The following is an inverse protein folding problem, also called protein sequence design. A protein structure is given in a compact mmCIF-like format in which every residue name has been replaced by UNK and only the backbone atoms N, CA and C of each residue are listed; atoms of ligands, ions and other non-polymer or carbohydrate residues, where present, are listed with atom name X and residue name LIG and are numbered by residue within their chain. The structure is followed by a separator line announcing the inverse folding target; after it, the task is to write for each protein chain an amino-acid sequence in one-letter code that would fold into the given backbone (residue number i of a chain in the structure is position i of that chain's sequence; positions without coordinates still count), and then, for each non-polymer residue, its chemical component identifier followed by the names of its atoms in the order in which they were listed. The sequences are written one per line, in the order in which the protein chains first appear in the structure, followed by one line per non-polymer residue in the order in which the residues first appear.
data_IF_476531600945
#
_entry.id   IF_476531600945
#
_cell.length_a   1.000
_cell.length_b   1.000
_cell.length_c   1.000
_cell.angle_alpha   90.00
_cell.angle_beta   90.00
_cell.angle_gamma   90.00
#
_symmetry.space_group_name_H-M   'P 1'
#
loop_
_entity.id
_entity.type
_entity.pdbx_description
1 polymer ?
#
# COMPACT_ATOMS: atom_id res chain seq x y z
N UNK A 1 -2.26 -14.24 -18.57
CA UNK A 1 -1.67 -13.16 -17.87
C UNK A 1 -1.67 -13.99 -16.46
N UNK A 2 -0.25 -14.87 -16.27
CA UNK A 2 -0.26 -15.70 -14.59
C UNK A 2 -0.08 -13.97 -13.87
N UNK A 3 -0.90 -13.82 -12.96
CA UNK A 3 -0.60 -13.10 -11.59
C UNK A 3 0.62 -13.87 -11.14
N UNK A 4 1.60 -12.75 -11.15
CA UNK A 4 2.69 -13.12 -9.91
C UNK A 4 2.09 -12.69 -8.95
N UNK A 5 1.87 -13.41 -7.55
CA UNK A 5 2.07 -13.01 -6.15
C UNK A 5 3.52 -13.05 -6.06
N UNK A 6 4.18 -11.81 -6.63
CA UNK A 6 4.91 -11.29 -5.53
C UNK A 6 5.11 -11.13 -4.27
N UNK A 7 5.24 -11.72 -3.55
CA UNK A 7 5.11 -11.12 -1.84
C UNK A 7 5.97 -9.98 -1.83
N UNK A 8 5.42 -8.77 -1.88
CA UNK A 8 5.85 -7.67 -1.21
C UNK A 8 6.45 -7.82 0.06
N UNK A 9 7.31 -7.42 0.74
CA UNK A 9 7.98 -6.88 1.68
C UNK A 9 6.67 -5.79 2.47
N UNK A 10 5.80 -5.34 2.18
CA UNK A 10 4.52 -4.27 1.88
C UNK A 10 5.33 -3.75 3.61
N UNK A 11 5.62 -3.01 3.90
CA UNK A 11 5.75 -1.98 5.10
C UNK A 11 4.60 -1.78 5.06
N UNK A 12 3.90 -1.76 6.38
CA UNK A 12 2.23 -1.71 5.99
C UNK A 12 1.86 -0.36 7.04
N UNK A 13 2.01 0.30 5.54
CA UNK A 13 1.20 1.20 5.75
C UNK A 13 -0.07 0.95 5.36
N UNK A 14 -0.81 0.19 5.87
CA UNK A 14 -2.10 -0.35 5.66
C UNK A 14 -2.85 0.37 6.26
N UNK A 15 -3.40 1.93 5.27
CA UNK A 15 -4.76 1.88 5.43
C UNK A 15 -5.61 0.98 4.60
N UNK A 16 -6.29 0.64 5.21
CA UNK A 16 -7.40 -0.63 4.47
C UNK A 16 -8.24 0.75 3.51
N UNK A 17 -7.95 1.04 2.52
CA UNK A 17 -9.23 2.03 1.87
C UNK A 17 -9.63 1.28 1.15
N UNK A 18 -9.55 -0.13 0.46
CA UNK A 18 -10.52 -0.99 0.10
C UNK A 18 -11.75 -1.25 0.74
N UNK A 19 -12.66 -0.05 1.37
CA UNK A 19 -14.16 -0.59 1.14
C UNK A 19 -14.98 1.08 0.75
N UNK A 20 -14.81 1.63 -0.18
CA UNK A 20 -15.19 2.64 -0.96
C UNK A 20 -16.77 2.02 -0.79
N UNK A 21 -16.57 0.91 -1.28
CA UNK A 21 -17.99 0.12 -1.86
C UNK A 21 -17.65 -1.42 -1.46
N UNK A 22 -17.73 -2.13 -0.32
CA UNK A 22 -17.90 -3.32 0.05
C UNK A 22 -19.28 -3.71 0.86
N UNK A 23 -20.11 -3.97 0.04
CA UNK A 23 -21.22 -4.43 0.77
C UNK A 23 -21.44 -5.85 0.86
N UNK A 24 -21.08 -6.24 2.14
CA UNK A 24 -21.08 -7.41 2.76
C UNK A 24 -20.48 -8.94 1.94
N UNK A 25 -19.66 -9.38 3.10
CA UNK A 25 -19.15 -10.80 3.58
C UNK A 25 -18.03 -10.82 4.18
N UNK A 26 -18.40 -11.13 4.98
CA UNK A 26 -17.64 -12.40 6.15
C UNK A 26 -17.87 -11.88 7.76
N UNK A 27 -18.83 -13.00 8.36
CA UNK A 27 -19.17 -12.68 10.04
C UNK A 27 -17.53 -13.46 10.26
N UNK A 28 -17.31 -12.14 10.89
CA UNK A 28 -15.70 -12.50 12.72
C UNK A 28 -17.12 -11.75 13.01
N UNK A 29 -17.04 -11.14 14.48
CA UNK A 29 -17.65 -10.45 15.80
C UNK A 29 -16.75 -9.18 15.69
N UNK A 30 -16.07 -8.49 14.62
CA UNK A 30 -15.45 -7.20 14.61
C UNK A 30 -16.87 -6.15 13.71
N UNK A 31 -16.93 -5.28 14.27
CA UNK A 31 -18.11 -4.20 13.35
C UNK A 31 -16.93 -4.00 12.42
N UNK A 32 -17.52 -3.66 11.06
CA UNK A 32 -16.64 -3.89 10.15
C UNK A 32 -16.14 -1.75 10.40
N UNK A 33 -15.08 -1.84 10.34
CA UNK A 33 -14.07 -0.55 10.67
C UNK A 33 -14.46 0.75 9.98
N UNK A 34 -14.79 1.46 10.29
CA UNK A 34 -15.63 2.84 10.15
C UNK A 34 -14.42 3.03 8.50
N UNK A 35 -15.20 3.33 7.07
CA UNK A 35 -13.93 3.67 6.29
C UNK A 35 -13.83 4.79 6.07
N UNK A 36 -13.00 5.22 5.68
CA UNK A 36 -12.12 6.70 5.96
C UNK A 36 -13.51 7.96 5.30
N UNK A 37 -14.09 7.31 4.57
CA UNK A 37 -15.31 8.12 4.28
C UNK A 37 -16.31 9.24 5.33
N UNK A 38 -16.53 7.90 6.16
CA UNK A 38 -17.36 7.89 7.08
C UNK A 38 -16.65 8.71 8.41
N UNK A 39 -15.62 8.47 8.61
CA UNK A 39 -14.20 8.94 9.70
C UNK A 39 -14.51 10.49 9.69
N UNK A 40 -14.00 11.35 7.99
CA UNK A 40 -13.90 12.23 7.86
C UNK A 40 -14.80 13.05 7.17
N UNK A 41 -16.37 12.31 7.73
CA UNK A 41 -17.44 12.64 7.50
C UNK A 41 -17.53 13.43 5.38
N UNK A 42 -16.90 12.55 4.51
CA UNK A 42 -16.13 13.12 2.90
C UNK A 42 -17.14 13.67 2.41
N UNK A 43 -17.61 14.99 1.91
CA UNK A 43 -18.70 14.94 0.64
C UNK A 43 -18.49 14.45 -0.42
N UNK A 44 -19.59 14.15 -1.21
CA UNK A 44 -19.82 13.56 -2.48
C UNK A 44 -18.41 14.28 -3.36
N UNK A 45 -18.47 15.01 -3.55
CA UNK A 45 -17.45 15.78 -4.63
C UNK A 45 -16.23 15.55 -3.94
N UNK A 46 -15.40 15.66 -2.68
CA UNK A 46 -14.51 15.10 -1.66
C UNK A 46 -14.14 13.50 -1.86
N UNK A 47 -15.17 12.88 -2.14
CA UNK A 47 -15.08 11.31 -2.26
C UNK A 47 -14.36 10.96 -3.92
N UNK A 48 -15.14 11.59 -4.79
CA UNK A 48 -14.93 11.12 -6.42
C UNK A 48 -13.54 11.82 -6.74
N UNK A 49 -12.82 13.27 -6.06
CA UNK A 49 -11.43 13.58 -5.86
C UNK A 49 -10.28 12.62 -5.80
N UNK A 50 -10.83 12.23 -4.45
CA UNK A 50 -10.01 10.73 -3.58
C UNK A 50 -9.91 9.79 -4.25
N UNK A 51 -11.26 9.28 -5.24
CA UNK A 51 -11.36 7.73 -5.98
C UNK A 51 -10.59 8.55 -7.20
N UNK A 52 -10.49 9.58 -7.69
CA UNK A 52 -9.32 9.64 -8.51
C UNK A 52 -8.03 9.67 -8.40
N UNK A 53 -7.57 10.23 -7.61
CA UNK A 53 -6.24 10.26 -6.61
C UNK A 53 -5.66 8.53 -6.19
N UNK A 54 -6.85 7.64 -6.09
CA UNK A 54 -6.39 6.47 -5.56
C UNK A 54 -6.39 5.53 -6.55
N UNK A 55 -6.68 5.94 -8.12
CA UNK A 55 -7.17 5.31 -9.40
C UNK A 55 -5.33 5.44 -9.82
N UNK A 56 -5.35 6.92 -9.83
CA UNK A 56 -3.46 7.01 -10.06
C UNK A 56 -2.59 6.52 -9.82
N UNK A 57 -2.75 6.43 -8.11
CA UNK A 57 -1.82 5.75 -7.13
C UNK A 57 -1.82 4.32 -8.07
N UNK A 58 -2.78 3.42 -8.10
CA UNK A 58 -2.65 1.92 -8.44
C UNK A 58 -1.76 1.99 -9.52
N UNK A 59 -2.76 3.20 -10.74
CA UNK A 59 -1.57 2.79 -11.83
C UNK A 59 -0.28 3.25 -11.73
N UNK A 60 0.52 4.19 -11.09
CA UNK A 60 1.68 4.41 -10.85
C UNK A 60 2.31 3.34 -10.24
N UNK A 61 2.30 2.67 -9.20
CA UNK A 61 2.24 1.00 -8.38
C UNK A 61 2.04 0.18 -9.29
N UNK A 62 1.61 0.17 -10.35
CA UNK A 62 1.41 -1.12 -11.56
C UNK A 62 2.26 -0.93 -12.60
N UNK A 63 3.13 0.00 -12.71
CA UNK A 63 3.77 0.94 -13.27
C UNK A 63 5.45 0.65 -13.31
N UNK A 64 5.54 -0.01 -11.87
CA UNK A 64 7.03 0.11 -11.17
C UNK A 64 7.58 -1.01 -11.85
N UNK A 65 8.74 -0.73 -12.36
CA UNK A 65 9.87 -2.02 -12.71
C UNK A 65 10.16 -2.83 -11.69
N UNK A 66 9.72 -4.07 -12.16
CA UNK A 66 9.92 -5.45 -11.29
C UNK A 66 10.97 -6.23 -12.21
N UNK A 67 10.99 -6.02 -13.15
CA UNK A 67 12.09 -6.84 -14.17
C UNK A 67 13.40 -6.88 -13.44
N UNK A 68 13.88 -6.29 -12.56
CA UNK A 68 15.27 -6.53 -11.78
C UNK A 68 14.73 -7.86 -10.70
N UNK A 69 13.97 -7.99 -10.07
CA UNK A 69 13.62 -9.07 -9.24
C UNK A 69 13.88 -10.35 -9.64
N UNK A 70 14.68 -10.61 -9.58
CA UNK A 70 15.19 -12.27 -9.40
C UNK A 70 14.43 -13.30 -9.19
N UNK A 71 13.38 -14.11 -9.46
CA UNK A 71 12.28 -15.05 -8.92
C UNK A 71 13.12 -16.05 -8.51
N UNK A 72 12.81 -16.73 -7.31
CA UNK A 72 13.40 -17.93 -6.83
C UNK A 72 14.79 -17.96 -6.54
N UNK A 73 15.56 -17.05 -6.24
CA UNK A 73 16.91 -16.86 -5.66
C UNK A 73 17.12 -18.00 -4.69
N UNK A 74 16.33 -17.02 -3.60
CA UNK A 74 16.34 -18.01 -2.12
C UNK A 74 16.30 -19.06 -2.40
N UNK A 75 15.37 -19.62 -3.22
CA UNK A 75 14.47 -20.89 -3.23
C UNK A 75 15.95 -21.84 -3.98
N UNK A 76 16.58 -21.70 -4.80
CA UNK A 76 17.63 -21.49 -5.59
C UNK A 76 18.88 -22.25 -4.44
N UNK A 77 19.11 -21.37 -3.53
CA UNK A 77 20.22 -21.46 -2.57
C UNK A 77 19.87 -22.18 -1.86
N UNK A 78 18.61 -22.49 -1.51
CA UNK A 78 18.07 -23.51 -0.41
C UNK A 78 18.57 -24.63 -0.76
N UNK A 79 18.19 -24.84 -1.71
CA UNK A 79 18.14 -26.13 -2.65
C UNK A 79 19.66 -26.80 -3.05
N UNK A 80 20.32 -25.77 -3.75
CA UNK A 80 21.66 -26.17 -3.55
C UNK A 80 22.34 -26.29 -2.16
N UNK A 81 21.90 -26.29 -1.02
CA UNK A 81 22.41 -25.99 0.17
C UNK A 81 23.94 -24.87 0.38
N UNK A 82 23.58 -23.80 -0.85
CA UNK A 82 24.84 -23.24 -1.05
C UNK A 82 24.36 -21.72 -0.89
N UNK A 83 25.31 -21.12 -0.39
CA UNK A 83 24.93 -19.95 0.10
C UNK A 83 25.64 -18.53 -1.04
N UNK A 84 25.11 -17.89 -1.75
CA UNK A 84 25.87 -17.04 -2.94
C UNK A 84 25.15 -15.76 -2.71
N UNK A 85 26.12 -14.68 -1.57
CA UNK A 85 26.24 -13.45 -1.18
C UNK A 85 25.97 -12.81 -2.14
N UNK A 86 26.41 -12.74 -3.55
CA UNK A 86 26.29 -11.67 -4.32
C UNK A 86 24.57 -11.07 -4.85
N UNK A 87 24.65 -12.94 -5.32
CA UNK A 87 23.05 -13.05 -6.01
C UNK A 87 21.74 -13.18 -4.80
N UNK A 88 22.15 -12.98 -3.89
CA UNK A 88 21.57 -12.54 -2.30
C UNK A 88 20.87 -11.11 -2.04
N UNK A 89 22.08 -10.63 -2.53
CA UNK A 89 22.37 -8.82 -1.74
C UNK A 89 21.45 -8.56 -3.06
N UNK A 90 22.16 -8.46 -4.63
CA UNK A 90 21.43 -8.07 -6.04
C UNK A 90 20.13 -8.20 -5.59
N UNK A 91 19.61 -9.56 -5.19
CA UNK A 91 18.12 -9.48 -5.14
C UNK A 91 17.03 -8.95 -3.92
N UNK A 92 17.63 -8.42 -2.92
CA UNK A 92 17.45 -7.75 -1.55
C UNK A 92 17.24 -6.14 -1.95
N UNK A 93 18.59 -6.15 -2.82
CA UNK A 93 18.42 -4.34 -3.21
C UNK A 93 17.55 -4.09 -3.74
N UNK A 94 17.17 -4.90 -5.11
CA UNK A 94 16.18 -4.61 -6.29
C UNK A 94 14.92 -4.87 -5.76
N UNK A 95 14.59 -5.75 -4.06
CA UNK A 95 13.39 -5.88 -3.54
C UNK A 95 13.02 -4.05 -2.78
N UNK A 96 14.29 -3.48 -2.61
CA UNK A 96 14.13 -2.66 -1.41
C UNK A 96 14.17 -1.39 -2.39
N UNK A 97 14.75 -1.22 -3.45
CA UNK A 97 14.27 -0.49 -4.57
C UNK A 97 12.91 0.17 -5.09
N UNK A 98 12.30 -1.30 -4.94
CA UNK A 98 10.71 -1.04 -5.58
C UNK A 98 10.16 -0.80 -4.50
N UNK A 99 9.79 -1.59 -2.95
CA UNK A 99 9.13 -1.37 -2.19
C UNK A 99 9.48 0.35 -1.89
N UNK A 100 10.63 1.16 -2.04
CA UNK A 100 11.22 2.00 -1.86
C UNK A 100 10.33 3.48 -2.61
N UNK A 101 9.82 2.78 -4.11
CA UNK A 101 9.34 3.38 -5.17
C UNK A 101 7.68 3.66 -4.89
N UNK A 102 7.18 2.20 -4.64
CA UNK A 102 5.63 2.04 -3.89
C UNK A 102 5.31 2.76 -3.03
N UNK A 103 6.22 3.02 -1.41
CA UNK A 103 6.40 3.69 -0.40
C UNK A 103 6.45 5.50 -0.97
N UNK A 104 7.22 5.79 -1.84
CA UNK A 104 6.70 7.01 -1.83
C UNK A 104 5.41 7.46 -2.87
N UNK A 105 5.07 6.45 -3.87
CA UNK A 105 4.02 6.55 -4.17
C UNK A 105 3.03 6.89 -3.59
N UNK A 106 2.40 6.08 -2.73
CA UNK A 106 1.32 5.64 -1.13
C UNK A 106 1.59 6.88 -0.63
N UNK A 107 2.90 7.33 -0.24
CA UNK A 107 2.90 8.53 0.60
C UNK A 107 2.84 9.88 -0.02
N UNK A 108 3.42 10.00 -1.46
CA UNK A 108 2.30 11.08 -1.91
C UNK A 108 1.00 10.83 -2.03
N UNK A 109 0.12 9.78 -2.43
CA UNK A 109 -1.12 10.11 -2.41
C UNK A 109 -1.99 10.29 -1.55
N UNK A 110 -0.98 9.92 -0.06
CA UNK A 110 -1.76 10.29 1.19
C UNK A 110 -1.67 11.58 1.05
N UNK A 111 -0.71 12.50 0.63
CA UNK A 111 -0.39 14.10 0.76
C UNK A 111 -1.51 14.62 0.01
N UNK A 112 -1.67 13.91 -1.14
CA UNK A 112 -2.49 14.72 -2.38
C UNK A 112 -4.25 14.74 -1.64
N UNK A 113 -4.24 13.56 -1.01
CA UNK A 113 -5.50 13.32 -0.33
C UNK A 113 -5.75 14.37 0.53
N UNK A 114 -4.86 14.36 1.36
CA UNK A 114 -5.00 15.88 2.26
C UNK A 114 -5.04 17.43 1.81
N UNK A 115 -5.20 17.48 0.02
CA UNK A 115 -5.46 18.41 -0.33
C UNK A 115 -6.62 18.74 -0.74
N UNK A 116 -7.66 17.51 -0.42
CA UNK A 116 -8.78 17.68 -0.95
C UNK A 116 -9.46 17.84 0.46
N UNK A 117 -9.13 17.86 1.38
CA UNK A 117 -9.80 17.77 3.18
C UNK A 117 -9.89 19.40 3.25
N UNK A 118 -11.08 19.01 4.22
CA UNK A 118 -10.97 20.95 5.24
C UNK A 118 -9.77 20.80 6.02
N UNK A 119 -9.58 22.01 6.41
CA UNK A 119 -8.61 22.41 7.46
C UNK A 119 -8.69 20.94 9.08
N UNK A 120 -9.83 21.19 9.26
CA UNK A 120 -10.21 19.97 10.26
C UNK A 120 -10.08 18.45 9.96
N UNK A 121 -10.27 18.08 8.73
CA UNK A 121 -10.57 17.05 8.04
C UNK A 121 -8.98 16.51 7.72
N UNK A 122 -8.41 17.44 7.48
CA UNK A 122 -6.76 17.24 7.51
C UNK A 122 -6.31 16.72 8.99
N UNK A 123 -6.13 17.59 9.96
CA UNK A 123 -6.42 17.48 11.39
C UNK A 123 -6.08 15.71 12.06
N UNK A 124 -7.73 15.55 11.38
CA UNK A 124 -8.22 14.36 11.80
C UNK A 124 -7.52 13.03 11.39
N UNK A 125 -7.37 13.19 9.66
CA UNK A 125 -6.62 12.12 9.04
C UNK A 125 -5.25 12.35 9.05
N UNK A 126 -4.39 13.55 9.62
CA UNK A 126 -3.28 13.60 11.10
C UNK A 126 -3.07 12.56 11.65
N UNK A 127 -4.16 12.78 12.69
CA UNK A 127 -4.13 12.01 13.51
C UNK A 127 -4.59 10.39 13.91
N UNK A 128 -5.46 9.82 12.47
CA UNK A 128 -5.44 8.58 11.90
C UNK A 128 -4.27 7.44 11.59
N UNK A 129 -3.44 8.70 10.84
CA UNK A 129 -1.88 8.32 10.30
C UNK A 129 -1.16 7.97 11.30
N UNK A 130 -1.36 8.85 12.42
CA UNK A 130 -0.23 8.95 13.84
C UNK A 130 -0.90 7.70 14.51
N UNK A 131 -1.81 6.94 14.76
CA UNK A 131 -2.77 6.25 15.17
C UNK A 131 -1.72 4.63 14.72
N UNK A 132 -1.52 4.58 13.34
CA UNK A 132 -1.67 3.20 12.59
C UNK A 132 0.01 3.13 12.56
N UNK A 133 0.74 4.01 12.71
CA UNK A 133 2.14 4.19 12.80
C UNK A 133 2.51 3.90 14.45
N UNK A 134 1.78 3.74 15.39
CA UNK A 134 1.55 3.56 16.80
C UNK A 134 1.32 2.12 16.45
N UNK A 135 0.88 1.41 15.84
CA UNK A 135 0.21 0.43 16.12
C UNK A 135 1.33 -0.90 15.45
N UNK A 136 2.32 -0.48 15.19
CA UNK A 136 3.83 -1.42 14.87
C UNK A 136 4.73 -1.52 15.65
#
# INVERSE_FOLDING_TARGET
MKTIKTLMLATALLLPVSTVFAADAAAGDDAPAPSLASELNLSKAQQQRIDAIRKDEQKRIAAVDTSKIEPGVFRDMIKAGKWDETRARNRIDAVGDVDNQVTYIRVKALFDISQVLTGEQRQHFAELFKKELAAD
#
